data_IF_797525544301
#
_entry.id   IF_797525544301
#
_cell.length_a   1.000
_cell.length_b   1.000
_cell.length_c   1.000
_cell.angle_alpha   90.00
_cell.angle_beta   90.00
_cell.angle_gamma   90.00
#
_symmetry.space_group_name_H-M   'P 1'
#
loop_
_entity.id
_entity.type
_entity.pdbx_description
1 polymer ?
#
# COMPACT_ATOMS: atom_id res chain seq x y z
N UNK A 1 -2.43 -7.15 6.98
CA UNK A 1 -2.46 -7.04 5.88
C UNK A 1 -2.38 -7.95 4.69
N UNK A 2 -3.16 -8.58 4.05
CA UNK A 2 -3.11 -9.64 3.27
C UNK A 2 -1.66 -9.13 1.91
N UNK A 3 -0.83 -10.23 2.08
CA UNK A 3 0.57 -10.14 1.22
C UNK A 3 0.06 -11.14 -0.26
N UNK A 4 0.24 -10.90 -1.05
CA UNK A 4 0.64 -11.98 -2.34
C UNK A 4 1.98 -12.94 -1.92
N UNK A 5 2.02 -14.24 -2.09
CA UNK A 5 2.38 -15.53 -1.88
C UNK A 5 4.14 -14.68 -2.71
N UNK A 6 4.99 -15.14 -2.29
CA UNK A 6 6.24 -14.65 -2.46
C UNK A 6 6.53 -12.78 -2.88
N UNK A 7 6.13 -12.02 -2.00
CA UNK A 7 6.19 -10.57 -1.97
C UNK A 7 7.61 -10.29 -1.41
N UNK A 8 8.65 -10.26 -1.81
CA UNK A 8 9.90 -9.19 -1.09
C UNK A 8 8.83 -8.15 -0.07
N UNK A 9 9.39 -7.92 0.89
CA UNK A 9 8.85 -7.48 2.16
C UNK A 9 10.05 -5.99 1.70
N UNK A 10 10.14 -5.39 1.14
CA UNK A 10 11.43 -4.18 1.64
C UNK A 10 11.29 -3.22 2.24
N UNK A 11 12.08 -2.40 2.50
CA UNK A 11 11.56 -0.53 2.87
C UNK A 11 11.01 0.08 2.07
N UNK A 12 11.66 0.00 0.88
CA UNK A 12 10.67 1.04 -0.33
C UNK A 12 9.43 0.56 -0.52
N UNK A 13 8.81 -0.32 -0.28
CA UNK A 13 7.30 -0.81 -0.30
C UNK A 13 6.88 -0.52 1.16
N UNK A 14 7.28 -0.76 2.49
CA UNK A 14 7.01 0.22 3.27
C UNK A 14 6.58 1.36 3.35
N UNK A 15 7.50 2.37 3.02
CA UNK A 15 7.40 3.62 2.53
C UNK A 15 6.47 4.38 2.16
N UNK A 16 5.93 3.59 0.70
CA UNK A 16 5.40 3.50 -0.22
C UNK A 16 3.45 3.25 0.16
N UNK A 17 3.55 2.45 1.12
CA UNK A 17 2.80 1.73 1.56
C UNK A 17 1.96 2.67 2.44
N UNK A 18 2.78 3.36 3.47
CA UNK A 18 2.49 3.96 4.68
C UNK A 18 2.25 5.58 4.11
N UNK A 19 3.17 6.11 3.39
CA UNK A 19 2.40 7.59 2.94
C UNK A 19 1.35 7.11 2.43
N UNK A 20 0.57 6.07 1.09
CA UNK A 20 -0.45 6.24 0.27
C UNK A 20 -1.48 6.43 1.42
N UNK A 21 -1.54 5.08 2.91
CA UNK A 21 -2.53 5.18 4.04
C UNK A 21 -2.63 6.63 4.47
N UNK A 22 -1.77 7.40 4.80
CA UNK A 22 -1.43 8.26 5.50
C UNK A 22 -2.33 9.82 4.63
N UNK A 23 -1.70 9.81 3.70
CA UNK A 23 -2.17 10.78 2.54
C UNK A 23 -3.71 10.34 1.96
N UNK A 24 -4.20 8.88 1.87
CA UNK A 24 -5.41 8.53 1.80
C UNK A 24 -6.71 8.94 3.01
N UNK A 25 -5.57 8.68 4.23
CA UNK A 25 -6.85 9.27 5.42
C UNK A 25 -6.66 10.80 5.31
N UNK A 26 -5.71 11.37 5.47
CA UNK A 26 -5.58 12.95 5.23
C UNK A 26 -6.23 13.39 4.06
N UNK A 27 -6.95 13.14 3.44
CA UNK A 27 -7.13 13.66 2.27
C UNK A 27 -6.15 14.33 1.17
N UNK A 28 -4.63 14.04 1.39
CA UNK A 28 -3.85 14.63 0.88
C UNK A 28 -2.90 13.82 -0.45
N UNK A 29 -2.91 14.47 -1.62
CA UNK A 29 -2.71 14.26 -3.11
C UNK A 29 -1.13 13.57 -2.78
N UNK A 30 -0.99 12.31 -3.18
CA UNK A 30 0.32 11.81 -3.18
C UNK A 30 0.79 11.00 -4.55
N UNK A 31 2.17 11.83 -4.99
CA UNK A 31 2.49 10.87 -5.88
C UNK A 31 3.90 9.84 -5.82
N UNK A 32 4.11 8.72 -6.45
CA UNK A 32 4.81 8.32 -5.96
C UNK A 32 5.50 7.80 -7.03
N UNK A 33 7.07 8.14 -7.46
CA UNK A 33 7.51 8.41 -8.35
C UNK A 33 9.04 7.44 -8.47
N UNK A 34 9.79 6.70 -9.28
CA UNK A 34 11.04 5.94 -8.83
C UNK A 34 10.79 4.71 -10.29
N UNK A 35 11.69 3.95 -10.56
CA UNK A 35 12.25 3.46 -11.30
C UNK A 35 11.26 2.06 -11.91
N UNK A 36 11.16 1.51 -12.92
CA UNK A 36 10.06 0.37 -13.68
C UNK A 36 10.96 -1.03 -12.58
N UNK A 37 9.74 -1.59 -11.93
CA UNK A 37 10.16 -2.50 -10.67
C UNK A 37 10.10 -2.25 -9.58
N UNK A 38 10.20 -1.10 -9.33
CA UNK A 38 10.30 -0.69 -7.83
C UNK A 38 8.95 -1.02 -7.13
N UNK A 39 7.93 -1.37 -7.25
CA UNK A 39 6.99 -2.48 -6.56
C UNK A 39 6.01 -1.24 -6.05
N UNK A 40 5.63 -0.29 -7.07
CA UNK A 40 4.64 1.01 -7.10
C UNK A 40 3.33 0.11 -7.35
N UNK A 41 3.19 -0.38 -8.46
CA UNK A 41 1.82 -1.33 -8.65
C UNK A 41 1.32 -2.42 -7.61
N UNK A 42 2.26 -2.48 -7.22
CA UNK A 42 2.16 -3.46 -5.99
C UNK A 42 1.22 -3.21 -4.97
N UNK A 43 2.08 -2.14 -4.33
CA UNK A 43 2.06 -1.21 -3.17
C UNK A 43 0.10 -0.59 -3.28
N UNK A 44 -0.28 -0.06 -4.92
CA UNK A 44 -1.48 0.23 -4.66
C UNK A 44 -2.42 -0.81 -4.61
N UNK A 45 -2.21 -2.11 -5.12
CA UNK A 45 -2.95 -3.13 -5.26
C UNK A 45 -2.72 -3.44 -3.37
N UNK A 46 -1.99 -3.58 -2.96
CA UNK A 46 -2.33 -3.63 -1.57
C UNK A 46 -3.14 -2.98 -0.96
N UNK A 47 -2.51 -1.62 -0.87
CA UNK A 47 -3.69 -0.68 -0.40
C UNK A 47 -5.14 -1.22 -0.73
N UNK A 48 -5.57 -1.19 -1.85
CA UNK A 48 -6.78 -1.41 -2.44
C UNK A 48 -7.78 -2.60 -1.70
N UNK A 49 -6.77 -3.17 -1.40
CA UNK A 49 -7.19 -4.46 -1.21
C UNK A 49 -7.51 -4.69 0.46
N UNK A 50 -6.20 -3.91 1.47
CA UNK A 50 -6.58 -3.59 2.64
C UNK A 50 -7.71 -2.56 3.08
N UNK A 51 -7.58 -1.63 2.49
CA UNK A 51 -8.71 -0.12 2.49
C UNK A 51 -9.92 -0.40 2.35
N UNK A 52 -10.41 -1.35 2.79
CA UNK A 52 -11.91 -1.83 2.36
C UNK A 52 -13.22 -1.81 3.51
N UNK A 53 -12.40 -0.80 4.72
CA UNK A 53 -13.47 -1.37 6.37
C UNK A 53 -14.08 -2.28 6.32
N UNK A 54 -15.11 -2.16 6.86
CA UNK A 54 -15.78 -3.81 7.15
C UNK A 54 -15.82 -5.07 6.16
N UNK A 55 -15.02 -4.94 5.23
CA UNK A 55 -14.71 -5.94 4.17
C UNK A 55 -13.23 -5.99 4.29
N UNK A 56 -12.69 -5.11 4.74
CA UNK A 56 -10.82 -5.92 5.40
C UNK A 56 -10.77 -7.12 6.15
N UNK A 57 -10.19 -8.37 5.65
CA UNK A 57 -9.45 -8.96 6.61
C UNK A 57 -8.83 -9.07 7.51
N UNK A 58 -8.22 -7.80 7.80
CA UNK A 58 -7.41 -7.74 8.96
C UNK A 58 -8.09 -6.00 9.74
N UNK A 59 -8.37 -6.57 11.30
CA UNK A 59 -8.96 -5.58 12.09
C UNK A 59 -7.99 -3.92 12.16
N UNK A 60 -7.07 -3.99 11.61
CA UNK A 60 -6.63 -2.77 11.76
C UNK A 60 -6.46 -1.87 10.62
N UNK A 61 -7.39 -2.43 9.59
CA UNK A 61 -7.56 -2.02 8.46
C UNK A 61 -9.33 -1.70 7.73
#
# INVERSE_FOLDING_TARGET
MQLPPNTAINEALLENVLAMIVCILTKIPVFIIGAPGSLKSLMIKLVRQNLRGSGSNDRYF
#
